data_IF_554837866577
#
_entry.id   IF_554837866577
#
_cell.length_a   1.000
_cell.length_b   1.000
_cell.length_c   1.000
_cell.angle_alpha   90.00
_cell.angle_beta   90.00
_cell.angle_gamma   90.00
#
_symmetry.space_group_name_H-M   'P 1'
#
loop_
_entity.id
_entity.type
_entity.pdbx_description
1 polymer ?
#
# COMPACT_ATOMS: atom_id res chain seq x y z
N UNK A 1 56.32 -10.22 -50.42
CA UNK A 1 58.09 -9.83 -50.69
C UNK A 1 58.55 -9.15 -49.96
N UNK A 2 59.82 -9.70 -49.03
CA UNK A 2 60.33 -9.25 -47.97
C UNK A 2 59.32 -8.59 -47.16
N UNK A 3 59.82 -9.41 -45.54
CA UNK A 3 61.32 -8.58 -44.72
C UNK A 3 61.86 -9.18 -44.25
N UNK A 4 63.46 -8.82 -43.89
CA UNK A 4 64.89 -9.38 -43.17
C UNK A 4 65.15 -9.27 -42.07
N UNK A 5 65.57 -9.70 -41.03
CA UNK A 5 67.04 -9.00 -39.71
C UNK A 5 65.77 -8.62 -39.00
N UNK A 6 65.70 -9.04 -37.54
CA UNK A 6 67.26 -9.45 -36.77
C UNK A 6 67.00 -8.14 -35.58
N UNK A 7 66.75 -7.73 -34.21
CA UNK A 7 67.55 -8.20 -33.21
C UNK A 7 67.36 -8.07 -31.94
N UNK A 8 66.93 -8.95 -30.72
CA UNK A 8 67.66 -9.11 -29.73
C UNK A 8 68.18 -8.03 -28.69
N UNK A 9 67.45 -8.21 -27.18
CA UNK A 9 67.71 -9.07 -26.27
C UNK A 9 66.85 -8.75 -24.94
N UNK A 10 66.67 -10.26 -24.18
CA UNK A 10 66.67 -11.14 -23.42
C UNK A 10 66.93 -10.15 -22.07
N UNK A 11 66.35 -10.06 -21.28
CA UNK A 11 66.51 -10.94 -19.66
C UNK A 11 65.26 -11.51 -19.00
N UNK A 12 65.58 -12.89 -18.22
CA UNK A 12 64.67 -13.51 -17.77
C UNK A 12 64.80 -13.07 -16.25
N UNK A 13 63.87 -14.52 -15.56
CA UNK A 13 62.85 -13.97 -14.80
C UNK A 13 63.13 -14.13 -12.91
N UNK A 14 62.08 -13.75 -12.29
CA UNK A 14 61.92 -14.48 -11.06
C UNK A 14 60.52 -13.99 -10.64
N UNK A 15 59.88 -15.21 -10.13
CA UNK A 15 59.47 -15.63 -8.99
C UNK A 15 58.44 -14.92 -8.30
N UNK A 16 57.16 -15.57 -8.17
CA UNK A 16 56.13 -15.79 -7.11
C UNK A 16 54.93 -16.33 -7.45
N UNK A 17 54.82 -17.67 -7.12
CA UNK A 17 53.57 -18.50 -7.49
C UNK A 17 52.75 -18.17 -6.49
N UNK A 18 51.07 -18.07 -6.50
CA UNK A 18 50.26 -17.65 -6.47
C UNK A 18 49.85 -19.07 -6.27
N UNK A 19 49.67 -19.77 -5.09
CA UNK A 19 49.17 -20.71 -4.95
C UNK A 19 47.77 -21.14 -4.39
N UNK A 20 46.49 -20.72 -4.88
CA UNK A 20 45.06 -21.30 -4.49
C UNK A 20 44.42 -22.57 -5.16
N UNK A 21 44.29 -23.72 -4.55
CA UNK A 21 43.43 -24.28 -4.39
C UNK A 21 43.68 -25.26 -3.45
N UNK A 22 42.56 -26.00 -2.92
CA UNK A 22 42.43 -27.14 -2.20
C UNK A 22 42.67 -27.35 -0.88
N UNK A 23 41.78 -28.38 0.40
CA UNK A 23 41.29 -29.12 0.09
C UNK A 23 40.01 -28.74 1.22
N UNK A 24 38.86 -28.56 1.34
CA UNK A 24 37.90 -29.68 1.88
C UNK A 24 38.21 -30.64 2.98
N UNK A 25 37.46 -30.68 3.83
CA UNK A 25 37.58 -31.86 4.96
C UNK A 25 37.98 -32.06 6.68
N UNK A 26 37.68 -31.97 7.72
CA UNK A 26 37.24 -33.05 8.77
C UNK A 26 38.23 -32.25 9.82
N UNK A 27 38.34 -31.49 11.13
CA UNK A 27 38.02 -32.27 12.07
C UNK A 27 37.22 -31.60 13.09
N UNK A 28 36.21 -32.11 13.49
CA UNK A 28 35.30 -31.87 14.53
C UNK A 28 35.89 -31.95 15.99
N UNK A 29 35.38 -30.53 16.88
CA UNK A 29 34.88 -30.84 18.24
C UNK A 29 35.89 -30.54 19.34
N UNK A 30 35.39 -29.60 20.04
CA UNK A 30 35.67 -29.58 21.21
C UNK A 30 35.82 -28.07 22.22
N UNK A 31 34.50 -27.30 22.08
CA UNK A 31 34.65 -27.23 23.84
C UNK A 31 35.34 -25.32 23.36
N UNK A 32 33.84 -24.57 23.73
CA UNK A 32 33.15 -23.34 24.69
C UNK A 32 32.86 -21.88 24.06
N UNK A 33 31.70 -21.57 24.27
CA UNK A 33 31.28 -20.46 24.03
C UNK A 33 31.81 -19.53 24.63
N UNK A 34 31.87 -18.25 24.23
CA UNK A 34 30.88 -16.91 25.16
C UNK A 34 29.83 -16.48 24.33
N UNK A 35 28.76 -17.09 24.83
CA UNK A 35 27.43 -16.47 24.23
C UNK A 35 28.00 -14.71 24.74
N UNK A 36 27.88 -14.34 23.26
CA UNK A 36 27.48 -12.73 23.36
C UNK A 36 25.99 -12.86 22.61
N UNK A 37 25.02 -12.73 23.24
CA UNK A 37 23.83 -12.42 22.92
C UNK A 37 24.25 -10.77 22.48
N UNK A 38 23.71 -10.55 20.91
CA UNK A 38 23.90 -9.58 20.54
C UNK A 38 22.25 -9.12 20.80
N UNK A 39 22.47 -7.94 21.76
CA UNK A 39 20.54 -7.29 22.29
C UNK A 39 20.73 -6.81 20.48
N UNK A 40 20.02 -7.62 19.73
CA UNK A 40 19.10 -6.62 18.04
C UNK A 40 18.31 -6.45 19.36
N UNK A 41 18.16 -5.28 19.36
CA UNK A 41 16.29 -4.32 19.91
C UNK A 41 15.84 -4.63 18.50
N UNK A 42 14.68 -5.97 18.78
CA UNK A 42 13.80 -5.99 17.64
C UNK A 42 12.87 -4.54 17.72
N UNK A 43 13.23 -4.05 16.72
CA UNK A 43 12.18 -2.75 16.27
C UNK A 43 11.10 -3.04 16.00
N UNK A 44 10.31 -3.39 16.81
CA UNK A 44 8.82 -3.95 16.76
C UNK A 44 7.96 -3.00 15.38
N UNK A 45 8.40 -3.59 14.48
CA UNK A 45 7.38 -2.38 13.55
C UNK A 45 6.27 -2.53 13.73
N UNK A 46 5.37 -1.32 13.28
CA UNK A 46 3.68 -1.70 13.98
C UNK A 46 2.94 -2.38 12.65
N UNK A 47 1.74 -2.90 12.88
CA UNK A 47 0.89 -3.28 11.46
C UNK A 47 0.48 -1.90 11.01
N UNK A 48 0.06 -0.85 11.44
CA UNK A 48 -0.26 0.30 11.08
C UNK A 48 0.43 1.18 10.90
N UNK A 49 0.76 2.12 10.85
CA UNK A 49 1.42 3.69 10.35
C UNK A 49 0.87 5.24 10.04
N UNK A 50 1.04 6.06 11.01
CA UNK A 50 0.81 7.06 10.68
C UNK A 50 1.70 8.47 10.22
N UNK A 51 1.17 8.97 9.17
CA UNK A 51 2.13 10.34 9.03
C UNK A 51 1.62 11.08 8.37
N UNK A 52 2.27 13.00 8.67
CA UNK A 52 1.97 13.80 7.76
C UNK A 52 2.16 13.79 6.31
N UNK A 53 3.57 13.15 6.66
CA UNK A 53 4.60 13.65 5.23
C UNK A 53 4.14 12.52 4.15
N UNK A 54 3.97 13.33 2.67
CA UNK A 54 4.02 11.81 1.94
C UNK A 54 5.21 10.83 1.72
N UNK A 55 5.97 11.45 1.97
CA UNK A 55 7.22 11.07 1.90
C UNK A 55 7.38 9.42 2.62
N UNK A 56 7.14 9.56 3.53
CA UNK A 56 7.02 8.64 4.92
C UNK A 56 5.83 7.17 3.92
N UNK A 57 4.84 7.26 2.80
CA UNK A 57 4.66 6.17 2.41
C UNK A 57 5.29 5.22 1.66
N UNK A 58 6.48 5.42 1.87
CA UNK A 58 7.54 4.54 1.46
C UNK A 58 7.49 3.18 2.53
N UNK A 59 6.99 3.51 3.76
CA UNK A 59 6.76 2.54 4.93
C UNK A 59 6.24 1.31 4.60
N UNK A 60 5.10 1.68 3.83
CA UNK A 60 4.35 0.41 2.78
C UNK A 60 4.90 -0.54 2.72
N UNK A 61 6.09 -0.45 1.97
CA UNK A 61 7.02 -1.51 1.66
C UNK A 61 7.55 -2.40 2.76
N UNK A 62 7.94 -1.46 4.01
CA UNK A 62 8.49 -2.20 5.21
C UNK A 62 7.29 -3.89 5.34
N UNK A 63 8.11 -5.33 5.42
CA UNK A 63 7.54 -6.45 5.07
C UNK A 63 6.41 -6.52 6.07
N UNK A 64 6.55 -5.75 7.49
CA UNK A 64 5.37 -5.68 8.78
C UNK A 64 4.42 -4.70 8.99
N UNK A 65 4.09 -3.77 8.29
CA UNK A 65 3.30 -2.64 7.67
C UNK A 65 2.55 -3.01 6.78
N UNK A 66 1.44 -2.97 6.76
CA UNK A 66 0.27 -3.42 5.57
C UNK A 66 -0.70 -2.56 5.69
N UNK A 67 -0.87 -1.76 6.58
CA UNK A 67 -1.74 -0.12 6.58
C UNK A 67 -0.46 1.19 6.71
N UNK A 68 -0.65 2.03 5.68
CA UNK A 68 -0.16 3.49 5.98
C UNK A 68 -1.12 4.36 5.78
N UNK A 69 -1.45 5.24 6.83
CA UNK A 69 -2.50 6.29 6.71
C UNK A 69 -1.52 7.89 6.73
N UNK A 70 -1.37 8.46 5.43
CA UNK A 70 -1.11 9.43 5.28
C UNK A 70 -2.46 10.58 5.80
N UNK A 71 -2.18 11.09 7.04
CA UNK A 71 -2.82 12.54 7.56
C UNK A 71 -3.43 13.45 6.30
N UNK A 72 -4.23 14.03 6.08
CA UNK A 72 -4.57 14.83 4.84
C UNK A 72 -5.53 15.99 5.60
N UNK A 73 -5.35 17.33 5.63
CA UNK A 73 -6.43 18.29 5.74
C UNK A 73 -7.23 18.33 4.55
N UNK A 74 -8.49 18.78 5.23
CA UNK A 74 -9.45 18.82 4.71
C UNK A 74 -9.56 20.15 3.96
N UNK A 75 -9.90 19.72 2.65
CA UNK A 75 -9.51 21.05 1.52
C UNK A 75 -11.25 21.76 1.97
N UNK A 76 -11.51 22.87 2.19
CA UNK A 76 -12.70 23.75 1.89
C UNK A 76 -13.69 23.35 0.55
N UNK A 77 -12.84 24.10 0.01
CA UNK A 77 -13.68 23.93 -1.62
C UNK A 77 -13.92 22.52 -1.82
N UNK A 78 -13.26 21.47 -2.05
CA UNK A 78 -13.35 20.04 -2.15
C UNK A 78 -14.72 19.62 -1.16
N UNK A 79 -14.82 19.89 -0.09
CA UNK A 79 -15.82 19.77 0.66
C UNK A 79 -17.03 20.36 0.30
N UNK A 80 -17.16 21.17 -0.24
CA UNK A 80 -17.99 22.37 -0.52
C UNK A 80 -18.68 21.47 -1.88
N UNK A 81 -17.87 21.65 -3.14
CA UNK A 81 -17.88 20.95 -4.33
C UNK A 81 -18.97 18.95 -3.80
N UNK A 82 -18.60 18.91 -2.65
CA UNK A 82 -18.73 17.48 -2.70
C UNK A 82 -20.39 17.81 -1.98
N UNK A 83 -20.45 18.50 -1.22
CA UNK A 83 -22.28 18.55 -0.98
C UNK A 83 -23.30 19.46 -1.74
N UNK A 84 -22.46 19.60 -2.74
CA UNK A 84 -23.72 20.32 -3.32
C UNK A 84 -24.74 19.22 -3.93
N UNK A 85 -26.03 19.80 -4.07
CA UNK A 85 -26.94 18.40 -4.64
C UNK A 85 -26.69 17.95 -6.11
N UNK A 86 -26.42 18.66 -7.15
CA UNK A 86 -25.94 18.00 -8.47
C UNK A 86 -25.03 17.54 -8.31
N UNK A 87 -24.10 17.56 -7.57
CA UNK A 87 -22.77 16.35 -7.23
C UNK A 87 -23.20 15.09 -6.97
N UNK A 88 -24.43 15.04 -5.86
CA UNK A 88 -25.11 13.78 -5.22
C UNK A 88 -25.91 13.30 -6.57
N UNK A 89 -26.55 13.52 -7.14
CA UNK A 89 -27.53 13.00 -8.52
C UNK A 89 -26.67 12.86 -9.75
N UNK A 90 -25.15 13.48 -10.06
CA UNK A 90 -24.91 13.50 -11.28
C UNK A 90 -23.73 12.48 -11.19
N UNK A 91 -23.10 12.29 -10.02
CA UNK A 91 -22.04 11.01 -10.46
C UNK A 91 -22.41 9.98 -10.18
N UNK A 92 -24.05 10.38 -10.14
CA UNK A 92 -24.65 8.54 -9.84
C UNK A 92 -24.23 7.86 -9.47
N UNK A 93 -23.77 6.47 -9.41
CA UNK A 93 -22.72 5.53 -8.34
C UNK A 93 -21.32 5.49 -9.00
N UNK A 94 -20.74 6.74 -9.24
CA UNK A 94 -19.12 6.76 -9.55
C UNK A 94 -19.04 7.20 -11.13
N UNK A 95 -17.44 6.24 -11.10
CA UNK A 95 -16.79 6.27 -12.85
C UNK A 95 -15.47 5.30 -12.15
N UNK A 96 -14.99 4.68 -13.16
CA UNK A 96 -13.78 3.94 -13.13
C UNK A 96 -13.54 4.17 -14.29
N UNK A 97 -12.21 4.49 -14.35
CA UNK A 97 -11.77 4.87 -15.65
C UNK A 97 -9.77 4.24 -15.46
N UNK A 98 -9.03 3.73 -16.53
CA UNK A 98 -8.00 3.71 -16.18
C UNK A 98 -6.77 5.08 -17.00
N UNK A 99 -6.17 6.16 -16.29
CA UNK A 99 -5.49 7.21 -16.32
C UNK A 99 -3.37 7.09 -16.62
N UNK A 100 -3.05 6.89 -17.43
CA UNK A 100 -1.53 7.10 -17.64
C UNK A 100 -0.56 7.76 -16.52
N UNK A 101 0.27 6.88 -15.96
CA UNK A 101 0.85 7.93 -14.67
C UNK A 101 1.32 9.04 -15.71
N UNK A 102 1.61 10.15 -14.62
CA UNK A 102 1.65 11.86 -14.79
C UNK A 102 0.68 12.14 -15.81
N UNK A 103 -0.50 11.82 -16.35
CA UNK A 103 -1.89 12.21 -16.21
C UNK A 103 -2.70 12.87 -15.68
N UNK A 104 -3.05 13.90 -15.34
CA UNK A 104 -4.48 14.10 -14.46
C UNK A 104 -5.80 13.37 -14.88
N UNK A 105 -6.59 13.48 -13.64
CA UNK A 105 -8.14 13.38 -13.69
C UNK A 105 -8.63 14.22 -14.76
N UNK A 106 -9.05 14.35 -16.33
CA UNK A 106 -9.84 15.12 -16.57
C UNK A 106 -11.17 15.86 -15.95
N UNK A 107 -11.19 16.92 -16.64
CA UNK A 107 -12.57 17.52 -15.81
C UNK A 107 -14.01 17.07 -15.85
N UNK A 108 -13.70 16.76 -17.31
CA UNK A 108 -15.20 15.88 -17.49
C UNK A 108 -15.85 14.53 -17.42
N UNK A 109 -14.78 14.26 -16.36
CA UNK A 109 -15.51 13.23 -15.23
C UNK A 109 -16.00 14.13 -13.96
N UNK A 110 -16.10 15.22 -14.23
CA UNK A 110 -16.57 15.81 -12.77
C UNK A 110 -17.77 16.66 -13.44
N UNK A 111 -19.25 16.71 -12.13
CA UNK A 111 -20.35 17.56 -12.66
C UNK A 111 -19.21 19.51 -12.38
N UNK A 112 -19.96 19.84 -13.51
CA UNK A 112 -19.40 21.21 -13.63
C UNK A 112 -19.86 22.34 -12.50
N UNK A 113 -19.42 21.97 -11.88
CA UNK A 113 -19.67 23.03 -10.46
C UNK A 113 -18.66 23.54 -9.77
N UNK A 114 -18.94 24.98 -9.12
CA UNK A 114 -17.62 25.95 -8.27
C UNK A 114 -16.74 24.59 -7.60
N UNK A 115 -15.70 23.92 -7.28
CA UNK A 115 -14.65 23.40 -6.68
C UNK A 115 -14.14 21.86 -7.90
N UNK A 116 -14.44 21.99 -8.61
CA UNK A 116 -14.21 20.69 -9.52
C UNK A 116 -13.04 20.53 -9.84
N UNK A 117 -12.23 21.82 -10.29
CA UNK A 117 -11.25 21.90 -10.82
C UNK A 117 -10.17 21.24 -8.79
N UNK A 118 -10.30 21.90 -8.26
CA UNK A 118 -9.88 21.22 -7.31
C UNK A 118 -9.86 19.93 -6.56
N UNK A 119 -11.32 19.53 -6.99
CA UNK A 119 -11.41 17.86 -7.01
C UNK A 119 -10.59 17.34 -8.08
N UNK A 120 -10.42 17.34 -9.37
CA UNK A 120 -9.96 16.87 -10.26
C UNK A 120 -8.47 17.03 -9.64
N UNK A 121 -7.43 18.17 -9.39
CA UNK A 121 -5.56 18.65 -9.09
C UNK A 121 -5.88 17.36 -8.11
N UNK A 122 -6.73 17.42 -6.57
CA UNK A 122 -6.36 16.49 -5.59
C UNK A 122 -6.16 15.01 -6.36
N UNK A 123 -7.03 14.62 -6.71
CA UNK A 123 -7.45 13.52 -7.80
C UNK A 123 -6.04 13.14 -8.13
N UNK A 124 -5.80 14.12 -9.01
CA UNK A 124 -4.19 14.03 -9.59
C UNK A 124 -3.00 13.98 -8.91
N UNK A 125 -2.69 14.49 -8.40
CA UNK A 125 -2.07 14.87 -6.89
C UNK A 125 -1.76 13.39 -6.29
N UNK A 126 -2.95 12.91 -5.83
CA UNK A 126 -2.86 11.73 -5.01
C UNK A 126 -2.29 10.81 -6.47
N UNK A 127 -3.17 10.21 -7.37
CA UNK A 127 -2.39 9.57 -8.26
C UNK A 127 -0.95 9.34 -8.70
N UNK A 128 -0.01 10.87 -9.06
CA UNK A 128 0.76 11.17 -9.51
C UNK A 128 1.88 10.51 -8.01
N UNK A 129 1.56 10.59 -6.93
CA UNK A 129 2.31 10.04 -5.60
C UNK A 129 2.61 8.70 -5.84
N UNK A 130 1.06 8.14 -6.04
CA UNK A 130 0.53 6.73 -5.81
C UNK A 130 1.33 5.94 -7.15
N UNK A 131 1.38 6.29 -8.47
CA UNK A 131 2.37 5.79 -9.35
C UNK A 131 3.69 6.10 -9.02
N UNK A 132 4.35 6.99 -8.91
CA UNK A 132 5.62 7.55 -8.26
C UNK A 132 5.98 6.21 -7.35
N UNK A 133 5.34 6.43 -6.54
CA UNK A 133 5.78 5.36 -5.22
C UNK A 133 5.74 3.88 -5.70
N UNK A 134 4.75 3.17 -6.71
CA UNK A 134 4.36 1.84 -7.14
C UNK A 134 5.64 1.79 -8.41
N UNK A 135 5.97 2.87 -8.94
CA UNK A 135 6.49 2.70 -10.47
C UNK A 135 5.65 1.89 -11.29
N UNK A 136 4.22 2.49 -10.98
CA UNK A 136 3.41 1.58 -12.37
C UNK A 136 3.36 2.80 -13.80
N UNK A 137 2.81 2.29 -14.30
CA UNK A 137 2.44 2.89 -16.01
C UNK A 137 1.47 3.49 -15.93
N UNK A 138 0.48 2.57 -15.39
CA UNK A 138 -1.36 3.11 -15.42
C UNK A 138 -1.51 3.11 -14.01
N UNK A 139 -2.99 3.92 -13.87
CA UNK A 139 -3.77 3.70 -12.25
C UNK A 139 -5.05 3.74 -12.99
N UNK A 140 -5.84 1.73 -12.51
CA UNK A 140 -7.34 1.66 -12.02
C UNK A 140 -7.99 2.51 -11.31
N UNK A 141 -7.78 3.79 -11.60
CA UNK A 141 -8.34 5.13 -10.94
C UNK A 141 -10.43 4.61 -10.77
N UNK A 142 -11.15 4.58 -9.53
CA UNK A 142 -12.43 4.39 -9.29
C UNK A 142 -12.66 5.51 -8.12
N UNK A 143 -13.76 6.46 -8.92
CA UNK A 143 -14.53 7.04 -7.64
C UNK A 143 -16.41 6.28 -7.54
N UNK A 144 -16.35 6.43 -6.46
CA UNK A 144 -17.84 5.30 -6.18
C UNK A 144 -18.72 6.25 -5.19
N UNK A 145 -19.96 6.58 -5.34
CA UNK A 145 -20.54 6.68 -4.53
C UNK A 145 -21.53 5.86 -4.20
N UNK A 146 -21.85 5.54 -2.71
CA UNK A 146 -22.24 4.58 -2.24
C UNK A 146 -23.23 5.29 -0.81
N UNK A 147 -24.47 4.34 -0.79
CA UNK A 147 -25.40 4.47 0.03
C UNK A 147 -25.47 3.45 0.99
N UNK A 148 -24.70 2.17 0.82
CA UNK A 148 -24.37 1.16 1.36
C UNK A 148 -23.25 1.01 1.72
N UNK A 149 -22.78 0.24 2.67
CA UNK A 149 -21.82 -0.50 2.70
C UNK A 149 -21.32 -1.57 1.38
N UNK A 150 -20.06 -1.10 1.17
CA UNK A 150 -20.14 -2.27 0.08
C UNK A 150 -19.42 -3.62 0.32
N UNK A 151 -18.21 -3.73 1.88
CA UNK A 151 -17.31 -4.63 2.12
C UNK A 151 -17.70 -4.53 3.66
N UNK A 152 -18.89 -4.87 4.15
CA UNK A 152 -18.93 -4.41 5.80
C UNK A 152 -18.48 -5.42 7.12
N UNK A 153 -17.60 -6.75 6.14
CA UNK A 153 -17.30 -7.87 6.85
C UNK A 153 -15.56 -6.92 7.00
N UNK A 154 -15.35 -7.18 7.93
CA UNK A 154 -13.69 -7.57 7.85
C UNK A 154 -13.36 -8.68 6.71
N UNK A 155 -12.02 -8.31 5.86
CA UNK A 155 -11.36 -8.81 4.61
C UNK A 155 -10.24 -8.42 4.25
N UNK A 156 -9.78 -9.74 3.62
CA UNK A 156 -8.04 -8.82 2.78
C UNK A 156 -8.41 -9.06 1.62
N UNK A 157 -8.00 -7.78 0.68
CA UNK A 157 -8.16 -7.65 -0.66
C UNK A 157 -7.14 -8.72 -1.39
N UNK A 158 -7.86 -8.95 -2.63
CA UNK A 158 -6.89 -9.77 -3.48
C UNK A 158 -6.14 -8.72 -4.80
N UNK A 159 -5.54 -7.83 -4.20
CA UNK A 159 -4.34 -7.07 -4.78
C UNK A 159 -3.25 -6.43 -4.56
N UNK A 160 -2.54 -5.63 -5.34
CA UNK A 160 -0.52 -5.03 -4.82
C UNK A 160 -1.11 -4.62 -3.91
N UNK A 161 -0.51 -3.46 -3.73
CA UNK A 161 -0.82 -1.49 -2.84
C UNK A 161 -1.80 -1.36 -3.18
N UNK A 162 -3.33 -1.12 -2.45
CA UNK A 162 -4.56 -0.07 -3.11
C UNK A 162 -4.41 1.16 -2.11
N UNK A 163 -4.81 1.98 -3.10
CA UNK A 163 -5.09 3.27 -2.14
C UNK A 163 -6.43 3.27 -2.15
N UNK A 164 -6.62 3.83 -1.48
CA UNK A 164 -8.13 4.51 -0.52
C UNK A 164 -8.01 6.07 0.07
N UNK A 165 -9.21 6.88 -0.85
CA UNK A 165 -9.03 8.27 0.46
C UNK A 165 -10.83 7.74 0.46
N UNK A 166 -11.72 8.78 1.54
CA UNK A 166 -12.56 8.68 1.78
C UNK A 166 -13.33 10.43 1.95
N UNK A 167 -13.29 10.81 0.59
CA UNK A 167 -13.44 12.34 0.99
C UNK A 167 -14.79 12.82 1.91
N UNK A 168 -15.82 11.95 1.65
CA UNK A 168 -16.94 12.41 2.24
C UNK A 168 -17.76 10.61 2.58
N UNK A 169 -18.19 10.85 4.05
CA UNK A 169 -18.61 9.78 4.60
C UNK A 169 -18.19 9.28 5.86
N UNK A 170 -18.04 8.08 6.58
CA UNK A 170 -17.06 7.23 6.84
C UNK A 170 -15.81 7.11 6.59
N UNK A 171 -14.98 6.76 6.90
CA UNK A 171 -13.52 6.58 6.14
C UNK A 171 -13.29 4.70 6.47
N UNK A 172 -12.57 4.25 5.51
CA UNK A 172 -12.37 2.59 5.59
C UNK A 172 -11.64 2.30 7.16
N UNK A 173 -12.33 1.02 7.79
CA UNK A 173 -11.69 1.00 9.04
C UNK A 173 -11.02 -0.29 8.66
N UNK A 174 -9.87 -0.38 9.98
CA UNK A 174 -8.57 -1.82 10.05
C UNK A 174 -8.46 -1.89 11.35
N UNK A 175 -8.06 -3.46 11.21
CA UNK A 175 -7.63 -3.70 13.02
C UNK A 175 -6.42 -4.55 12.52
N UNK A 176 -5.31 -4.58 13.66
CA UNK A 176 -4.06 -4.79 13.54
C UNK A 176 -4.18 -6.85 13.69
N UNK A 177 -3.48 -7.31 12.51
CA UNK A 177 -3.57 -8.77 12.81
C UNK A 177 -3.45 -9.64 13.86
N UNK A 178 -2.40 -8.81 15.17
CA UNK A 178 -2.19 -9.77 16.25
C UNK A 178 -3.07 -10.51 16.97
N UNK A 179 -4.26 -9.94 16.56
CA UNK A 179 -5.82 -10.40 17.83
C UNK A 179 -6.40 -11.12 17.03
N UNK A 180 -6.18 -11.26 15.62
CA UNK A 180 -7.19 -12.00 14.77
C UNK A 180 -7.39 -13.47 14.17
N UNK A 181 -8.25 -14.15 14.24
CA UNK A 181 -8.52 -15.32 13.63
C UNK A 181 -9.06 -14.62 11.99
N UNK A 182 -7.63 -15.10 11.53
CA UNK A 182 -7.55 -14.83 9.52
C UNK A 182 -8.54 -16.19 8.79
N UNK A 183 -9.28 -17.41 9.91
CA UNK A 183 -10.02 -18.23 9.34
C UNK A 183 -11.52 -17.61 9.21
N UNK A 184 -11.75 -16.62 9.73
CA UNK A 184 -13.04 -16.14 9.90
C UNK A 184 -13.13 -14.69 9.10
N UNK A 185 -12.41 -14.41 8.39
CA UNK A 185 -12.33 -12.93 7.64
C UNK A 185 -13.56 -13.32 6.44
N UNK A 186 -14.12 -12.32 6.13
CA UNK A 186 -15.12 -12.29 5.12
C UNK A 186 -16.27 -13.59 5.38
N UNK A 187 -15.97 -14.70 4.09
CA UNK A 187 -16.88 -15.64 4.22
C UNK A 187 -16.91 -17.08 5.27
N UNK A 188 -15.07 -16.67 5.61
CA UNK A 188 -14.84 -17.21 7.04
C UNK A 188 -16.12 -17.26 8.47
N UNK A 189 -16.60 -16.52 8.32
CA UNK A 189 -17.68 -16.03 9.01
C UNK A 189 -18.55 -16.53 8.94
N UNK A 190 -18.93 -17.55 7.91
CA UNK A 190 -20.16 -18.14 7.82
C UNK A 190 -21.69 -17.08 7.77
N UNK A 191 -21.73 -15.96 7.53
CA UNK A 191 -22.67 -15.18 7.92
C UNK A 191 -22.46 -14.15 9.19
N UNK A 192 -21.83 -14.92 9.95
CA UNK A 192 -22.00 -14.19 11.53
C UNK A 192 -20.94 -13.10 11.12
N UNK A 193 -21.51 -12.02 11.77
CA UNK A 193 -21.24 -10.63 12.41
C UNK A 193 -19.99 -10.85 12.83
N UNK A 194 -18.97 -9.36 12.56
CA UNK A 194 -17.57 -9.94 12.85
C UNK A 194 -17.06 -9.62 14.52
N UNK A 195 -18.06 -9.11 15.23
CA UNK A 195 -18.60 -8.79 16.45
C UNK A 195 -18.54 -10.45 17.26
N UNK A 196 -19.03 -11.14 16.65
CA UNK A 196 -20.17 -12.26 17.01
C UNK A 196 -19.18 -13.99 16.83
N UNK A 197 -18.51 -13.46 15.63
CA UNK A 197 -17.72 -14.61 14.90
C UNK A 197 -17.11 -15.28 15.81
N UNK A 198 -16.03 -14.29 16.24
CA UNK A 198 -14.80 -14.36 17.22
C UNK A 198 -13.80 -14.64 16.36
N UNK A 199 -14.22 -13.62 15.34
CA UNK A 199 -12.46 -13.17 14.60
C UNK A 199 -11.97 -12.25 15.06
N UNK A 200 -12.20 -11.67 16.22
CA UNK A 200 -11.10 -10.77 17.06
C UNK A 200 -11.99 -10.41 18.63
N UNK A 201 -11.37 -10.25 19.28
CA UNK A 201 -11.55 -10.27 21.31
C UNK A 201 -11.33 -8.50 21.30
N UNK A 202 -12.03 -8.19 22.62
CA UNK A 202 -11.93 -6.94 23.23
C UNK A 202 -10.77 -6.13 23.41
N UNK A 203 -9.62 -7.00 23.11
CA UNK A 203 -8.24 -6.44 22.93
C UNK A 203 -7.98 -5.79 21.31
N UNK A 204 -8.50 -6.04 20.59
CA UNK A 204 -8.30 -5.00 19.05
C UNK A 204 -9.14 -4.21 19.09
N UNK A 205 -8.24 -3.14 18.61
CA UNK A 205 -8.95 -1.85 18.13
C UNK A 205 -9.18 -1.41 16.61
N UNK A 206 -10.96 -1.14 16.43
CA UNK A 206 -11.12 -1.15 15.25
C UNK A 206 -10.48 0.79 14.97
N UNK A 207 -9.02 0.64 14.62
CA UNK A 207 -9.16 1.92 13.61
C UNK A 207 -10.05 2.13 12.48
N UNK A 208 -10.43 3.88 12.15
CA UNK A 208 -10.65 4.51 11.04
C UNK A 208 -9.75 5.33 10.36
N UNK A 209 -10.23 5.73 9.23
CA UNK A 209 -9.33 6.73 8.37
C UNK A 209 -10.20 8.41 8.64
N UNK A 210 -10.01 9.15 8.91
CA UNK A 210 -10.38 10.36 8.48
C UNK A 210 -10.82 10.48 7.64
N UNK A 211 -12.07 12.26 7.08
CA UNK A 211 -12.11 12.05 5.87
C UNK A 211 -10.58 12.93 5.07
N UNK A 212 -10.57 12.87 3.72
CA UNK A 212 -9.51 13.18 2.83
C UNK A 212 -8.28 12.09 3.62
N UNK A 213 -7.85 11.37 4.56
CA UNK A 213 -7.12 10.62 4.70
C UNK A 213 -6.61 9.76 3.74
N UNK A 214 -5.47 9.09 3.24
CA UNK A 214 -5.21 8.29 2.01
C UNK A 214 -5.04 7.28 3.31
N UNK A 215 -5.28 6.32 2.57
CA UNK A 215 -4.86 4.95 3.15
C UNK A 215 -4.05 3.89 1.98
N UNK A 216 -2.35 3.44 2.08
CA UNK A 216 -2.35 2.76 1.50
C UNK A 216 -2.78 1.56 2.22
N UNK A 217 -3.40 0.01 1.57
CA UNK A 217 -3.56 -0.83 2.28
C UNK A 217 -2.52 -2.32 1.29
N UNK A 218 -1.57 -3.07 2.09
CA UNK A 218 -1.37 -3.70 1.19
C UNK A 218 -2.40 -4.91 0.97
N UNK A 219 -2.58 -5.36 -0.11
CA UNK A 219 -3.66 -6.57 -0.49
C UNK A 219 -2.60 -7.98 -0.88
N UNK A 220 -3.26 -9.23 -0.98
CA UNK A 220 -2.73 -10.24 -0.83
C UNK A 220 -1.61 -10.76 -2.13
N UNK A 221 -2.06 -10.08 -3.06
CA UNK A 221 -1.17 -10.51 -4.24
C UNK A 221 -0.14 -9.38 -3.83
N UNK A 222 0.67 -8.25 -3.36
CA UNK A 222 2.12 -8.09 -3.25
C UNK A 222 2.53 -9.11 -2.99
N UNK A 223 4.16 -9.26 -3.12
CA UNK A 223 5.02 -10.06 -2.65
C UNK A 223 5.52 -10.03 -1.49
N UNK A 224 5.72 -11.54 -1.47
CA UNK A 224 5.44 -12.91 -0.19
C UNK A 224 4.38 -11.95 1.06
N UNK A 225 3.58 -11.12 0.87
CA UNK A 225 2.58 -10.93 1.50
C UNK A 225 1.10 -11.97 1.12
N UNK A 226 0.83 -12.87 0.72
CA UNK A 226 -0.69 -14.00 1.01
C UNK A 226 -1.36 -13.87 1.82
N UNK A 227 -0.32 -14.31 2.75
CA UNK A 227 -1.12 -14.83 4.44
C UNK A 227 -1.23 -13.39 5.12
N UNK A 228 -0.81 -12.01 5.20
CA UNK A 228 -0.65 -10.94 5.68
C UNK A 228 -1.08 -9.68 5.55
N UNK A 229 -2.43 -9.62 4.05
CA UNK A 229 -2.57 -8.47 3.39
C UNK A 229 -3.57 -7.80 4.75
N UNK A 230 -3.50 -6.50 4.55
CA UNK A 230 -4.00 -5.20 5.41
C UNK A 230 -5.83 -5.53 5.61
N UNK A 231 -6.28 -6.27 7.02
CA UNK A 231 -7.41 -6.55 7.32
C UNK A 231 -8.63 -4.92 7.70
N UNK A 232 -9.44 -5.20 6.44
CA UNK A 232 -10.08 -3.67 6.83
C UNK A 232 -11.56 -4.43 6.07
N UNK A 233 -12.20 -3.01 6.49
CA UNK A 233 -13.60 -2.69 5.94
C UNK A 233 -14.33 -1.65 5.32
N UNK A 234 -15.66 -1.48 5.09
CA UNK A 234 -16.25 -0.24 5.10
C UNK A 234 -17.28 -0.20 5.66
N UNK A 235 -16.85 0.78 6.80
CA UNK A 235 -18.03 1.09 7.88
C UNK A 235 -19.24 1.27 7.59
N UNK A 236 -20.64 0.64 8.67
CA UNK A 236 -22.07 0.43 8.55
C UNK A 236 -22.12 2.14 8.43
N UNK A 237 -23.01 2.17 7.08
CA UNK A 237 -23.70 3.99 6.72
C UNK A 237 -24.52 4.10 7.55
N UNK A 238 -24.07 5.57 8.28
CA UNK A 238 -24.79 5.98 9.17
C UNK A 238 -25.81 6.88 8.46
N UNK A 239 -27.38 6.46 9.07
CA UNK A 239 -28.31 7.55 8.43
C UNK A 239 -28.14 8.86 8.49
N UNK A 240 -28.78 9.56 7.57
CA UNK A 240 -28.43 11.19 7.92
C UNK A 240 -26.79 11.79 6.97
N UNK A 241 -25.90 11.14 7.14
CA UNK A 241 -24.97 11.88 6.28
C UNK A 241 -24.61 11.82 4.91
N UNK A 242 -25.64 11.67 3.91
CA UNK A 242 -25.60 10.95 2.96
C UNK A 242 -25.22 10.02 2.44
N UNK A 243 -24.56 10.07 1.04
CA UNK A 243 -23.42 8.83 0.26
C UNK A 243 -21.93 9.26 0.95
N UNK A 244 -21.53 8.36 1.14
CA UNK A 244 -20.00 7.92 1.30
C UNK A 244 -19.56 8.07 -0.30
N UNK A 245 -18.60 8.92 -0.51
CA UNK A 245 -17.44 9.62 -1.63
C UNK A 245 -16.26 8.52 -1.45
N UNK A 246 -15.57 7.69 -2.30
CA UNK A 246 -14.87 7.32 -2.55
C UNK A 246 -14.24 6.90 -3.41
N UNK A 247 -12.10 7.59 -3.26
CA UNK A 247 -11.57 7.11 -4.02
C UNK A 247 -10.49 6.08 -3.84
N UNK A 248 -10.54 5.51 -4.70
CA UNK A 248 -9.81 3.82 -5.17
C UNK A 248 -8.85 3.47 -6.08
N UNK A 249 -7.49 3.54 -6.23
CA UNK A 249 -6.57 3.47 -6.71
C UNK A 249 -6.40 1.90 -6.70
N UNK A 250 -5.87 1.13 -7.89
CA UNK A 250 -5.02 -0.08 -7.95
C UNK A 250 -4.03 0.34 -9.35
N UNK A 251 -2.49 0.05 -9.16
CA UNK A 251 -1.59 0.18 -9.99
C UNK A 251 -1.72 -0.81 -11.50
N UNK A 252 -1.45 -0.91 -12.14
CA UNK A 252 -1.66 -1.02 -13.59
C UNK A 252 0.05 -1.32 -13.85
N UNK A 253 0.67 -2.52 -14.29
CA UNK A 253 2.36 -2.04 -14.64
C UNK A 253 1.88 -3.31 -16.39
N UNK A 254 2.42 -2.54 -17.25
CA UNK A 254 2.49 -3.01 -18.53
C UNK A 254 3.73 -3.54 -19.11
#
# INVERSE_FOLDING_TARGET
MKDELATIEMIGPNLLQDNRKASFAQAMDRHAEPSQKSSQDHISHPYACATAESVELIRIFHPLIQVVRWRRQVDPGIEAYLQQRPVNGHLRNGFRIVIPAGEGLELDFLPDLPGRRAMAQDISLIADIYSELLGCDEIALRLEVSSKAMCPRFHVDRTGIRLICTYRGQGTEWIDDKWVDRSKLGQGSLGIADDASGLFDARTTVEAAASFDVLLLKGSLWQENIRRGAIHRSPSVTAGNGPRILLVMDAIWT
#
